data_IF_545472899563
#
_entry.id   IF_545472899563
#
_cell.length_a   1.000
_cell.length_b   1.000
_cell.length_c   1.000
_cell.angle_alpha   90.00
_cell.angle_beta   90.00
_cell.angle_gamma   90.00
#
_symmetry.space_group_name_H-M   'P 1'
#
loop_
_entity.id
_entity.type
_entity.pdbx_description
1 polymer ?
#
# COMPACT_ATOMS: atom_id res chain seq x y z
N UNK A 1 -14.36 -14.76 79.18
CA UNK A 1 -13.17 -14.62 78.37
C UNK A 1 -13.94 -14.66 77.06
N UNK A 2 -13.97 -14.40 76.02
CA UNK A 2 -14.50 -13.91 74.51
C UNK A 2 -15.06 -13.50 74.50
N UNK A 3 -16.24 -12.79 73.68
CA UNK A 3 -15.80 -11.66 72.32
C UNK A 3 -16.56 -11.72 71.58
N UNK A 4 -17.03 -10.38 70.97
CA UNK A 4 -17.16 -10.03 69.51
C UNK A 4 -18.44 -10.33 69.21
N UNK A 5 -19.39 -9.25 69.10
CA UNK A 5 -19.69 -8.94 67.94
C UNK A 5 -21.01 -9.01 67.39
N UNK A 6 -21.91 -8.09 67.32
CA UNK A 6 -23.01 -7.54 66.32
C UNK A 6 -23.47 -6.85 66.87
N UNK A 7 -22.99 -5.21 66.32
CA UNK A 7 -24.25 -3.89 66.46
C UNK A 7 -25.21 -4.01 65.53
N UNK A 8 -26.40 -4.04 65.27
CA UNK A 8 -27.23 -4.05 64.36
C UNK A 8 -28.73 -2.77 64.68
N UNK A 9 -28.98 -2.42 63.38
CA UNK A 9 -30.20 -1.44 63.27
C UNK A 9 -30.09 0.13 62.76
N UNK A 10 -30.60 0.70 62.38
CA UNK A 10 -31.44 2.23 61.87
C UNK A 10 -30.98 3.22 61.31
N UNK A 11 -30.97 3.31 60.06
CA UNK A 11 -31.14 4.02 59.56
C UNK A 11 -32.36 4.22 58.65
N UNK A 12 -32.98 5.80 59.19
CA UNK A 12 -34.09 5.69 58.50
C UNK A 12 -34.35 6.50 57.57
N UNK A 13 -35.60 6.53 57.01
CA UNK A 13 -36.09 6.87 55.21
C UNK A 13 -36.08 8.63 55.54
N UNK A 14 -35.50 8.67 53.97
CA UNK A 14 -35.98 10.20 53.79
C UNK A 14 -36.18 10.69 52.08
N UNK A 15 -37.37 10.69 51.84
CA UNK A 15 -37.78 10.89 50.41
C UNK A 15 -37.77 12.03 50.32
N UNK A 16 -36.53 12.51 49.29
CA UNK A 16 -36.84 13.46 48.66
C UNK A 16 -37.22 13.67 47.14
N UNK A 17 -38.39 14.95 47.07
CA UNK A 17 -39.23 15.19 46.13
C UNK A 17 -38.39 14.98 44.78
N UNK A 18 -38.98 14.73 43.69
CA UNK A 18 -38.58 14.92 42.29
C UNK A 18 -39.11 16.38 41.71
N UNK A 19 -37.88 17.01 41.41
CA UNK A 19 -38.86 18.37 40.88
C UNK A 19 -37.73 18.23 39.19
N UNK A 20 -38.63 18.05 38.24
CA UNK A 20 -38.20 17.76 36.32
C UNK A 20 -38.01 18.91 36.02
N UNK A 21 -36.65 20.02 36.17
CA UNK A 21 -36.33 20.87 35.51
C UNK A 21 -35.87 20.86 33.44
N UNK A 22 -36.88 22.00 33.00
CA UNK A 22 -36.80 21.46 31.66
C UNK A 22 -35.23 21.53 30.96
N UNK A 23 -34.89 20.79 30.35
CA UNK A 23 -33.65 21.42 29.55
C UNK A 23 -34.15 21.73 28.42
N UNK A 24 -33.57 23.19 28.28
CA UNK A 24 -33.38 23.84 26.97
C UNK A 24 -32.72 23.37 25.99
N UNK A 25 -32.65 22.79 24.93
CA UNK A 25 -31.61 22.29 23.48
C UNK A 25 -31.09 23.41 23.31
N UNK A 26 -29.89 23.66 23.70
CA UNK A 26 -29.07 24.80 22.79
C UNK A 26 -28.45 23.76 21.22
N UNK A 27 -28.76 24.67 20.29
CA UNK A 27 -28.40 23.58 19.21
C UNK A 27 -26.75 23.72 18.76
N UNK A 28 -26.19 22.34 18.74
CA UNK A 28 -24.63 22.04 18.50
C UNK A 28 -24.56 22.72 16.93
N UNK A 29 -23.77 23.58 17.00
CA UNK A 29 -22.93 24.37 15.87
C UNK A 29 -22.19 23.14 15.60
N UNK A 30 -22.09 22.72 14.47
CA UNK A 30 -20.75 21.25 14.11
C UNK A 30 -19.67 22.70 13.60
N UNK A 31 -18.64 22.98 14.58
CA UNK A 31 -17.85 23.53 13.68
C UNK A 31 -17.08 22.07 12.47
N UNK A 32 -16.73 22.91 11.72
CA UNK A 32 -15.52 21.85 10.89
C UNK A 32 -14.13 22.32 11.23
N UNK A 33 -13.70 21.75 11.99
CA UNK A 33 -12.58 21.30 12.39
C UNK A 33 -11.60 21.13 11.21
N UNK A 34 -11.25 22.13 10.05
CA UNK A 34 -10.39 21.73 9.06
C UNK A 34 -9.14 21.14 9.79
N UNK A 35 -8.99 19.90 9.79
CA UNK A 35 -7.50 19.31 10.26
C UNK A 35 -6.50 20.01 9.20
N UNK A 36 -5.40 20.06 9.60
CA UNK A 36 -4.90 21.12 8.64
C UNK A 36 -3.58 19.83 8.39
N UNK A 37 -3.51 19.97 6.82
CA UNK A 37 -2.85 18.44 6.41
C UNK A 37 -1.52 18.94 6.34
N UNK A 38 -0.93 18.57 7.75
CA UNK A 38 0.82 18.46 7.75
C UNK A 38 1.41 17.73 6.72
N UNK A 39 1.36 18.51 5.43
CA UNK A 39 2.60 18.24 4.59
C UNK A 39 3.93 18.09 5.36
N UNK A 40 4.56 17.15 5.86
CA UNK A 40 5.69 17.16 5.84
C UNK A 40 6.72 18.00 5.10
N UNK A 41 8.29 18.16 5.55
CA UNK A 41 8.98 19.12 4.83
C UNK A 41 9.12 18.51 3.30
N UNK A 42 8.23 19.59 2.01
CA UNK A 42 8.36 18.59 0.98
C UNK A 42 10.13 19.18 0.47
N UNK A 43 10.55 17.91 0.04
CA UNK A 43 11.64 18.24 -1.27
C UNK A 43 10.76 18.84 -2.11
N UNK A 44 11.25 19.80 -2.62
CA UNK A 44 10.92 21.00 -3.95
C UNK A 44 11.09 19.58 -4.90
N UNK A 45 10.42 19.31 -5.17
CA UNK A 45 10.04 17.98 -6.63
C UNK A 45 10.45 19.54 -7.94
N UNK A 46 11.74 18.32 -8.38
CA UNK A 46 12.74 19.14 -9.84
C UNK A 46 11.21 19.83 -10.83
N UNK A 47 10.70 19.20 -10.89
CA UNK A 47 9.82 19.40 -12.10
C UNK A 47 8.70 20.39 -11.64
N UNK A 48 8.24 21.01 -10.27
CA UNK A 48 7.54 22.13 -9.81
C UNK A 48 8.54 23.19 -9.86
N UNK A 49 9.75 23.42 -9.12
CA UNK A 49 11.17 24.22 -9.86
C UNK A 49 11.24 24.57 -10.89
N UNK A 50 11.18 23.46 -12.16
CA UNK A 50 11.14 24.01 -13.27
C UNK A 50 9.94 24.88 -13.90
N UNK A 51 9.10 24.41 -13.54
CA UNK A 51 7.87 25.55 -13.79
C UNK A 51 8.04 26.55 -13.24
N UNK A 52 8.43 26.75 -12.44
CA UNK A 52 8.51 28.22 -11.58
C UNK A 52 9.82 29.07 -12.02
N UNK A 53 10.47 28.54 -12.77
CA UNK A 53 11.81 29.04 -13.71
C UNK A 53 13.14 28.97 -12.65
N UNK A 54 12.89 28.10 -11.37
CA UNK A 54 13.86 27.29 -10.84
C UNK A 54 14.41 26.22 -10.75
N UNK A 55 16.15 25.89 -10.83
CA UNK A 55 16.31 24.56 -11.47
C UNK A 55 17.22 24.12 -10.22
N UNK A 56 16.29 23.26 -9.57
CA UNK A 56 16.55 22.57 -8.31
C UNK A 56 17.42 21.26 -8.75
N UNK A 57 18.62 21.16 -8.52
CA UNK A 57 19.48 20.08 -8.86
C UNK A 57 19.20 18.73 -8.15
N UNK A 58 18.67 18.85 -6.32
CA UNK A 58 19.03 18.07 -5.71
C UNK A 58 17.59 16.97 -6.01
N UNK A 59 18.10 15.63 -6.17
CA UNK A 59 17.07 14.51 -6.61
C UNK A 59 17.06 14.38 -7.77
N UNK A 60 17.49 14.98 -9.28
CA UNK A 60 18.14 14.43 -10.53
C UNK A 60 19.65 14.35 -10.85
N UNK A 61 20.38 15.10 -10.15
CA UNK A 61 21.51 15.11 -10.55
C UNK A 61 22.41 14.84 -9.20
N UNK A 62 23.84 13.68 -9.13
CA UNK A 62 23.64 12.81 -10.30
C UNK A 62 22.58 12.07 -10.43
N UNK A 63 23.10 10.99 -11.44
CA UNK A 63 21.39 10.13 -11.78
C UNK A 63 21.70 9.06 -10.70
N UNK A 64 20.67 8.76 -9.87
CA UNK A 64 20.67 8.22 -9.11
C UNK A 64 21.15 6.22 -9.42
N UNK A 65 22.20 5.77 -8.44
CA UNK A 65 22.58 4.82 -9.17
C UNK A 65 22.53 3.68 -8.07
N UNK A 66 21.96 2.26 -8.92
CA UNK A 66 21.76 0.89 -7.77
C UNK A 66 23.05 0.60 -7.11
N UNK A 67 22.00 -0.05 -5.97
CA UNK A 67 23.13 -1.21 -4.71
C UNK A 67 23.83 -2.34 -5.30
N UNK A 68 24.74 -2.87 -5.45
CA UNK A 68 25.11 -4.14 -6.05
C UNK A 68 24.30 -5.01 -4.96
N UNK A 69 24.28 -5.31 -4.11
CA UNK A 69 23.44 -6.02 -3.73
C UNK A 69 21.42 -6.44 -4.13
N UNK A 70 21.30 -5.10 -4.92
CA UNK A 70 19.68 -4.56 -5.42
C UNK A 70 20.10 -5.43 -7.11
N UNK A 71 21.12 -4.98 -7.59
CA UNK A 71 21.79 -5.62 -8.82
C UNK A 71 21.95 -7.36 -8.90
N UNK A 72 22.47 -7.48 -7.81
CA UNK A 72 22.98 -9.27 -7.51
C UNK A 72 21.02 -9.69 -7.46
N UNK A 73 20.45 -9.57 -6.64
CA UNK A 73 18.97 -9.52 -6.32
C UNK A 73 18.35 -9.79 -7.69
N UNK A 74 18.16 -8.69 -8.88
CA UNK A 74 17.07 -8.58 -9.54
C UNK A 74 17.86 -9.87 -10.60
N UNK A 75 18.91 -9.98 -10.88
CA UNK A 75 19.61 -11.07 -12.18
C UNK A 75 19.43 -12.25 -11.54
N UNK A 76 18.76 -12.19 -10.28
CA UNK A 76 18.41 -14.00 -9.79
C UNK A 76 16.78 -13.72 -10.56
N UNK A 77 16.02 -12.73 -10.48
CA UNK A 77 14.85 -12.86 -11.45
C UNK A 77 14.84 -12.76 -12.76
N UNK A 78 15.59 -11.97 -13.66
CA UNK A 78 15.89 -11.35 -15.13
C UNK A 78 15.77 -12.77 -15.92
N UNK A 79 16.98 -13.80 -15.27
CA UNK A 79 16.92 -14.92 -16.16
C UNK A 79 16.19 -15.82 -16.51
N UNK A 80 15.57 -16.31 -15.45
CA UNK A 80 14.42 -17.26 -15.65
C UNK A 80 12.96 -16.87 -16.05
N UNK A 81 13.12 -15.33 -15.80
CA UNK A 81 11.60 -14.17 -16.59
C UNK A 81 12.23 -14.38 -18.40
N UNK A 82 12.75 -13.88 -18.81
CA UNK A 82 13.37 -14.06 -19.82
C UNK A 82 13.63 -15.14 -20.53
N UNK A 83 13.98 -16.11 -20.28
CA UNK A 83 13.48 -17.29 -20.58
C UNK A 83 12.35 -18.11 -21.16
N UNK A 84 11.67 -17.40 -20.05
CA UNK A 84 10.00 -18.60 -20.00
C UNK A 84 9.37 -17.63 -20.98
N UNK A 85 9.56 -15.82 -21.77
CA UNK A 85 9.01 -15.01 -22.50
C UNK A 85 9.91 -15.45 -23.80
N UNK A 86 11.10 -15.72 -24.31
CA UNK A 86 11.49 -16.32 -24.63
C UNK A 86 11.26 -17.34 -25.93
N UNK A 87 11.63 -18.70 -24.85
CA UNK A 87 11.12 -19.75 -25.46
C UNK A 87 9.73 -20.22 -24.95
N UNK A 88 8.89 -20.30 -24.05
CA UNK A 88 7.58 -20.20 -23.68
C UNK A 88 6.35 -19.36 -24.33
N UNK A 89 6.59 -18.30 -24.41
CA UNK A 89 5.84 -17.19 -24.75
C UNK A 89 5.17 -17.26 -26.30
N UNK A 90 4.02 -17.40 -26.57
CA UNK A 90 3.40 -17.30 -27.89
C UNK A 90 2.69 -15.95 -28.40
N UNK A 91 3.40 -14.70 -28.23
CA UNK A 91 2.63 -13.61 -28.37
C UNK A 91 1.59 -13.53 -29.21
N UNK A 92 2.26 -13.88 -30.50
CA UNK A 92 0.87 -13.59 -31.62
C UNK A 92 -0.06 -14.56 -31.54
N UNK A 93 -0.31 -15.89 -30.79
CA UNK A 93 -1.30 -16.72 -30.78
C UNK A 93 -2.09 -16.24 -29.83
N UNK A 94 -1.10 -15.31 -28.42
CA UNK A 94 -2.10 -14.78 -27.69
C UNK A 94 -3.26 -13.72 -28.15
N UNK A 95 -2.46 -12.83 -28.94
CA UNK A 95 -3.61 -11.79 -29.57
C UNK A 95 -4.38 -12.04 -30.80
N UNK A 96 -4.03 -12.86 -31.55
CA UNK A 96 -4.92 -14.04 -32.27
C UNK A 96 -6.26 -14.42 -32.19
N UNK A 97 -6.15 -14.98 -30.79
CA UNK A 97 -7.56 -15.88 -29.83
C UNK A 97 -7.61 -15.32 -28.75
N UNK A 98 -7.19 -13.82 -28.59
CA UNK A 98 -7.58 -13.00 -27.61
C UNK A 98 -8.02 -13.39 -26.25
N UNK A 99 -6.72 -14.23 -26.07
CA UNK A 99 -6.95 -14.99 -24.44
C UNK A 99 -5.26 -15.37 -24.17
N UNK A 100 -4.98 -15.24 -23.18
CA UNK A 100 -3.93 -15.68 -22.65
C UNK A 100 -4.09 -17.27 -22.32
N UNK A 101 -2.94 -18.18 -22.16
CA UNK A 101 -3.32 -19.64 -21.97
C UNK A 101 -3.39 -20.02 -20.86
N UNK A 102 -3.95 -20.89 -20.48
CA UNK A 102 -3.97 -21.22 -18.90
C UNK A 102 -2.55 -21.53 -18.06
N UNK A 103 -1.97 -22.57 -19.19
CA UNK A 103 -0.73 -22.86 -18.76
C UNK A 103 0.81 -21.72 -18.83
N UNK A 104 0.19 -20.15 -19.47
CA UNK A 104 0.97 -19.57 -19.20
C UNK A 104 1.11 -18.39 -18.39
N UNK A 105 -0.55 -18.24 -17.54
CA UNK A 105 -1.14 -17.63 -16.25
C UNK A 105 -0.41 -18.21 -15.17
N UNK A 106 -0.60 -19.85 -15.27
CA UNK A 106 0.28 -20.65 -14.01
C UNK A 106 1.34 -20.35 -13.77
N UNK A 107 2.14 -20.48 -15.03
CA UNK A 107 3.72 -20.64 -14.96
C UNK A 107 4.29 -19.14 -14.61
N UNK A 108 2.87 -17.53 -15.19
CA UNK A 108 3.75 -16.45 -14.84
C UNK A 108 3.03 -16.49 -12.86
N UNK A 109 2.27 -16.99 -12.29
CA UNK A 109 2.03 -16.95 -11.23
C UNK A 109 2.92 -17.92 -10.34
N UNK A 110 3.76 -18.82 -10.47
CA UNK A 110 4.71 -19.75 -10.20
C UNK A 110 6.36 -18.87 -10.09
N UNK A 111 6.43 -17.73 -10.91
CA UNK A 111 7.19 -17.02 -11.14
C UNK A 111 7.10 -16.20 -10.29
N UNK A 112 5.97 -16.00 -9.71
CA UNK A 112 6.15 -15.04 -8.60
C UNK A 112 5.36 -13.56 -8.94
N UNK A 113 5.36 -13.16 -10.72
CA UNK A 113 5.06 -11.94 -11.22
C UNK A 113 3.58 -11.35 -10.85
N UNK A 114 2.90 -11.87 -10.04
CA UNK A 114 1.43 -11.17 -9.65
C UNK A 114 1.59 -11.12 -8.06
N UNK A 115 2.97 -11.29 -7.65
CA UNK A 115 3.67 -10.38 -6.39
C UNK A 115 4.70 -9.56 -6.29
N UNK A 116 4.84 -9.14 -7.50
CA UNK A 116 6.52 -8.40 -7.79
C UNK A 116 6.79 -7.29 -6.29
N UNK A 117 5.95 -6.40 -6.07
CA UNK A 117 6.02 -5.48 -5.20
C UNK A 117 5.18 -5.99 -3.93
N UNK A 118 4.64 -6.85 -3.59
CA UNK A 118 3.94 -7.18 -2.65
C UNK A 118 4.97 -7.82 -1.43
N UNK A 119 5.21 -7.55 -0.22
CA UNK A 119 5.56 -7.44 0.56
C UNK A 119 6.57 -9.10 1.05
N UNK A 120 7.55 -9.53 1.27
CA UNK A 120 8.08 -11.09 1.40
C UNK A 120 6.54 -11.94 2.83
N UNK A 121 6.63 -11.16 3.64
CA UNK A 121 5.69 -11.32 4.94
C UNK A 121 4.57 -11.32 4.48
N UNK A 122 3.58 -11.10 3.24
CA UNK A 122 2.25 -11.50 2.25
C UNK A 122 2.55 -12.29 1.12
N UNK A 123 3.89 -13.04 1.01
CA UNK A 123 4.35 -14.36 0.35
C UNK A 123 4.49 -13.28 -0.90
N UNK A 124 4.65 -12.28 -1.21
CA UNK A 124 5.32 -11.61 -2.80
C UNK A 124 6.62 -11.52 -2.36
N UNK A 125 7.48 -10.99 -3.68
CA UNK A 125 9.05 -11.02 -3.85
C UNK A 125 9.70 -9.32 -3.21
N UNK A 126 8.78 -8.50 -2.76
CA UNK A 126 9.52 -7.62 -1.94
C UNK A 126 10.21 -6.72 -2.92
N UNK A 127 10.19 -6.58 -4.09
CA UNK A 127 11.09 -6.15 -5.16
C UNK A 127 11.16 -4.55 -4.71
N UNK A 128 12.01 -3.68 -5.34
CA UNK A 128 12.11 -2.08 -5.48
C UNK A 128 11.64 -1.58 -6.67
N UNK A 129 11.22 -0.61 -6.87
CA UNK A 129 10.81 0.05 -8.15
C UNK A 129 11.83 0.16 -9.03
N UNK A 130 12.70 0.30 -8.97
CA UNK A 130 13.70 -0.12 -10.16
C UNK A 130 13.37 -1.36 -10.40
N UNK A 131 13.30 -2.64 -9.25
CA UNK A 131 13.55 -3.84 -9.99
C UNK A 131 12.69 -4.67 -10.41
N UNK A 132 11.15 -3.91 -10.34
CA UNK A 132 9.79 -4.02 -10.99
C UNK A 132 9.87 -3.18 -12.28
N UNK A 133 10.56 -1.75 -12.34
CA UNK A 133 11.17 -1.46 -13.88
C UNK A 133 11.67 -2.50 -15.01
N UNK A 134 12.36 -2.84 -14.23
CA UNK A 134 13.43 -3.64 -15.17
C UNK A 134 12.97 -5.33 -15.32
N UNK A 135 12.53 -5.82 -14.67
CA UNK A 135 11.40 -6.69 -14.85
C UNK A 135 10.46 -6.38 -16.04
N UNK A 136 9.96 -5.47 -15.94
CA UNK A 136 8.92 -4.85 -16.86
C UNK A 136 9.05 -4.67 -17.82
N UNK A 137 10.63 -4.03 -18.45
CA UNK A 137 11.21 -4.13 -19.31
C UNK A 137 11.35 -5.73 -20.41
N UNK A 138 11.07 -6.85 -19.58
CA UNK A 138 11.00 -8.23 -20.11
C UNK A 138 9.99 -8.49 -20.94
N UNK A 139 8.59 -8.15 -19.48
CA UNK A 139 7.45 -9.03 -19.66
C UNK A 139 6.81 -7.96 -20.52
N UNK A 140 7.01 -6.81 -21.20
CA UNK A 140 6.78 -5.77 -22.09
C UNK A 140 6.76 -6.46 -23.25
N UNK A 141 7.41 -7.52 -23.75
CA UNK A 141 7.51 -8.23 -24.99
C UNK A 141 6.37 -8.49 -25.12
N UNK A 142 5.12 -8.91 -24.13
CA UNK A 142 3.62 -9.18 -24.78
C UNK A 142 2.78 -8.29 -23.97
N UNK A 143 2.32 -7.63 -24.98
CA UNK A 143 1.67 -6.63 -24.22
C UNK A 143 0.08 -7.04 -23.32
N UNK A 144 -0.11 -8.15 -23.87
CA UNK A 144 -2.00 -8.24 -23.30
C UNK A 144 -1.17 -8.98 -21.89
N UNK A 145 -0.12 -10.08 -21.74
CA UNK A 145 0.71 -9.96 -20.14
C UNK A 145 0.93 -9.15 -19.69
N UNK A 146 1.35 -8.19 -19.95
CA UNK A 146 1.93 -7.09 -19.57
C UNK A 146 0.75 -6.04 -18.67
N UNK A 147 -0.48 -5.74 -19.58
CA UNK A 147 -1.72 -4.85 -19.11
C UNK A 147 -2.03 -6.01 -18.04
N UNK A 148 -1.90 -7.24 -18.28
CA UNK A 148 -2.56 -8.26 -17.41
C UNK A 148 -2.27 -7.94 -15.69
N UNK A 149 -0.91 -8.26 -16.09
CA UNK A 149 0.05 -7.90 -14.63
C UNK A 149 -0.26 -6.73 -13.68
N UNK A 150 0.36 -5.46 -15.22
CA UNK A 150 -0.43 -4.09 -14.46
C UNK A 150 -1.57 -4.07 -13.81
N UNK A 151 -2.64 -4.47 -14.72
CA UNK A 151 -4.32 -4.24 -13.89
C UNK A 151 -3.70 -4.64 -12.36
N UNK A 152 -3.46 -5.90 -12.64
CA UNK A 152 -3.39 -6.89 -11.01
C UNK A 152 -2.04 -6.17 -9.93
N UNK A 153 -1.84 -5.51 -10.59
CA UNK A 153 -0.43 -4.74 -9.32
C UNK A 153 -1.02 -3.63 -9.07
N UNK A 154 -1.45 -2.89 -10.25
CA UNK A 154 -1.58 -1.27 -10.01
C UNK A 154 -3.06 -1.11 -9.02
N UNK A 155 -3.94 -2.18 -9.80
CA UNK A 155 -5.54 -1.75 -8.70
C UNK A 155 -6.24 -2.50 -8.18
N UNK A 156 -5.29 -4.00 -8.21
CA UNK A 156 -6.01 -5.01 -7.33
C UNK A 156 -5.04 -4.92 -6.04
N UNK A 157 -4.12 -4.91 -6.19
CA UNK A 157 -3.31 -5.14 -4.38
C UNK A 157 -2.61 -3.31 -4.52
N UNK A 158 -2.76 -2.47 -4.35
CA UNK A 158 -1.91 -0.99 -4.20
C UNK A 158 -3.13 -0.66 -3.17
N UNK A 159 -4.61 -0.50 -3.73
CA UNK A 159 -5.23 -0.29 -2.81
C UNK A 159 -5.27 -0.97 -1.21
N UNK A 160 -4.68 -1.95 -1.39
CA UNK A 160 -4.98 -2.96 0.08
C UNK A 160 -3.52 -2.33 0.85
N UNK A 161 -2.52 -2.48 -0.05
CA UNK A 161 -1.45 -2.12 0.46
C UNK A 161 -0.84 -0.74 0.88
N UNK A 162 -1.90 0.64 0.21
CA UNK A 162 -1.25 1.98 -0.34
C UNK A 162 -1.94 2.25 1.51
N UNK A 163 -3.12 1.61 1.88
CA UNK A 163 -3.75 2.31 3.21
C UNK A 163 -2.78 1.63 4.79
N UNK A 164 -1.95 1.19 4.45
CA UNK A 164 -1.73 0.51 5.67
C UNK A 164 -0.42 1.48 5.38
N UNK A 165 0.68 1.63 4.21
CA UNK A 165 1.83 2.00 4.21
C UNK A 165 2.07 3.31 4.74
N UNK A 166 1.15 4.33 4.64
CA UNK A 166 0.62 5.58 5.23
C UNK A 166 0.35 6.21 6.54
N UNK A 167 -0.07 4.40 7.36
CA UNK A 167 -0.28 4.35 8.52
C UNK A 167 1.87 4.56 9.73
N UNK A 168 2.36 4.26 8.79
CA UNK A 168 3.86 3.47 9.24
C UNK A 168 4.81 4.88 8.77
N UNK A 169 4.49 5.88 8.45
CA UNK A 169 5.52 7.01 7.82
C UNK A 169 5.37 8.61 8.69
#
# INVERSE_FOLDING_TARGET
MSGCGFFSRGAAVVATAATAVRASRVPRVFTVTHRPLHTSLQSRSFAKELFLGNIEQKGVFPFPEISQDELSEINQFVGPVERFFNDEVDSRKIDQEGKIPVDTLEKLKSLGLFGIQVPEEYGGLGLSNTMYARLGEIFSMDGSITVTLAAHQAIGLKGHSGMHWDRQG
#
